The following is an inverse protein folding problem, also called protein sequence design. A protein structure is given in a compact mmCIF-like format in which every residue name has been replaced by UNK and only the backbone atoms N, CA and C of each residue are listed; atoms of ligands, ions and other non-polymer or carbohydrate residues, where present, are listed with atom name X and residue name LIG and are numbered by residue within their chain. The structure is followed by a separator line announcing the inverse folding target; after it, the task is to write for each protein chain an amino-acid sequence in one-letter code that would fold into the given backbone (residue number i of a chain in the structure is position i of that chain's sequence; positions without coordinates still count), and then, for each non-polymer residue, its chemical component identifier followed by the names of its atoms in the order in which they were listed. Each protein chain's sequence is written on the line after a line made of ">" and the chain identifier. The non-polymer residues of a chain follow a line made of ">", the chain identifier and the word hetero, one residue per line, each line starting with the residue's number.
data_IF_320470902178
#
_entry.id   IF_320470902178
#
_cell.length_a   1.000
_cell.length_b   1.000
_cell.length_c   1.000
_cell.angle_alpha   90.00
_cell.angle_beta   90.00
_cell.angle_gamma   90.00
#
_symmetry.space_group_name_H-M   'P 1'
#
loop_
_entity.id
_entity.type
_entity.pdbx_description
1 polymer ?
#
# COMPACT_ATOMS: atom_id res chain seq x y z
N UNK A 1 -0.38 -13.65 -23.50
CA UNK A 1 -0.12 -12.63 -23.30
C UNK A 1 -1.74 -11.66 -24.00
N UNK A 2 -2.05 -11.32 -22.81
CA UNK A 2 -3.28 -10.30 -23.01
C UNK A 2 -2.98 -9.16 -22.85
N UNK A 3 -2.62 -7.87 -23.82
CA UNK A 3 -3.14 -6.55 -23.89
C UNK A 3 -3.34 -5.91 -22.54
N UNK A 4 -2.66 -5.52 -21.36
CA UNK A 4 -3.20 -4.84 -20.35
C UNK A 4 -3.80 -3.57 -21.64
N UNK A 5 -5.16 -3.31 -21.42
CA UNK A 5 -5.32 -1.97 -21.72
C UNK A 5 -4.96 -1.05 -20.72
N UNK A 6 -4.11 0.22 -21.32
CA UNK A 6 -3.54 0.85 -20.49
C UNK A 6 -4.94 1.85 -20.16
N UNK A 7 -5.30 2.10 -19.28
CA UNK A 7 -6.46 2.74 -19.17
C UNK A 7 -6.11 4.63 -18.81
N UNK A 8 -6.09 5.19 -19.73
CA UNK A 8 -6.33 6.69 -19.82
C UNK A 8 -7.30 7.45 -19.18
N UNK A 9 -6.83 7.02 -17.64
CA UNK A 9 -7.57 7.95 -16.41
C UNK A 9 -7.65 9.53 -17.11
N UNK A 10 -7.01 9.95 -17.16
CA UNK A 10 -6.58 11.65 -17.57
C UNK A 10 -7.78 12.18 -18.51
N UNK A 11 -8.53 11.20 -19.21
CA UNK A 11 -9.46 11.16 -20.38
C UNK A 11 -10.65 11.02 -19.63
N UNK A 12 -11.04 10.13 -18.98
CA UNK A 12 -12.20 9.94 -17.84
C UNK A 12 -12.17 11.36 -17.01
N UNK A 13 -11.10 11.79 -16.09
CA UNK A 13 -11.30 12.70 -14.85
C UNK A 13 -11.35 14.08 -15.69
N UNK A 14 -10.45 14.14 -16.90
CA UNK A 14 -11.03 15.50 -17.92
C UNK A 14 -12.74 15.87 -17.78
N UNK A 15 -13.45 14.83 -17.99
CA UNK A 15 -15.06 14.53 -18.75
C UNK A 15 -15.90 15.00 -17.59
N UNK A 16 -15.52 14.61 -16.23
CA UNK A 16 -16.26 14.07 -15.16
C UNK A 16 -16.10 15.70 -14.33
N UNK A 17 -17.30 15.58 -13.44
CA UNK A 17 -17.72 16.55 -12.43
C UNK A 17 -17.08 15.92 -11.29
N UNK A 18 -15.68 16.45 -10.74
CA UNK A 18 -14.79 16.86 -9.44
C UNK A 18 -15.70 16.95 -8.67
N UNK A 19 -16.20 15.80 -7.36
CA UNK A 19 -17.09 15.84 -6.27
C UNK A 19 -16.01 16.44 -5.24
N UNK A 20 -14.80 15.80 -4.96
CA UNK A 20 -13.71 16.40 -4.13
C UNK A 20 -12.76 16.42 -4.28
N UNK A 21 -11.82 17.22 -4.17
CA UNK A 21 -10.14 16.90 -4.24
C UNK A 21 -9.42 18.05 -3.10
N UNK A 22 -9.13 16.78 -2.12
CA UNK A 22 -8.10 17.33 -0.97
C UNK A 22 -7.22 16.43 -0.52
N UNK A 23 -5.92 16.97 -0.10
CA UNK A 23 -5.15 15.58 0.47
C UNK A 23 -4.80 14.46 -0.45
N UNK A 24 -4.47 14.84 -1.88
CA UNK A 24 -4.27 13.43 -2.49
C UNK A 24 -5.34 12.34 -2.29
N UNK A 25 -6.72 12.49 -1.91
CA UNK A 25 -7.62 12.02 -2.01
C UNK A 25 -9.26 12.74 -3.22
N UNK A 26 -8.90 12.46 -4.64
CA UNK A 26 -9.54 12.88 -5.42
C UNK A 26 -10.94 12.32 -5.86
N UNK A 27 -12.23 12.24 -5.71
CA UNK A 27 -13.09 11.94 -5.88
C UNK A 27 -14.00 12.29 -7.35
N UNK A 28 -14.87 11.61 -8.18
CA UNK A 28 -15.39 12.19 -9.54
C UNK A 28 -16.44 10.92 -9.52
N UNK A 29 -17.69 11.69 -9.87
CA UNK A 29 -19.01 10.89 -10.17
C UNK A 29 -19.04 11.06 -12.05
N UNK A 30 -19.31 9.52 -12.23
CA UNK A 30 -18.73 9.82 -13.67
C UNK A 30 -20.28 8.60 -13.82
N UNK A 31 -20.96 8.60 -15.06
CA UNK A 31 -21.89 7.56 -15.62
C UNK A 31 -21.18 5.98 -16.04
N UNK A 32 -21.99 5.63 -15.18
CA UNK A 32 -21.51 3.83 -14.96
C UNK A 32 -21.64 2.99 -16.36
N UNK A 33 -21.90 3.64 -17.50
CA UNK A 33 -21.90 3.07 -18.65
C UNK A 33 -20.84 3.50 -19.37
N UNK A 34 -19.81 4.70 -18.79
CA UNK A 34 -18.57 5.04 -19.20
C UNK A 34 -17.04 4.66 -18.73
N UNK A 35 -17.37 3.34 -18.18
CA UNK A 35 -16.82 2.41 -16.78
C UNK A 35 -16.20 1.04 -17.45
N UNK A 36 -16.93 0.72 -18.63
CA UNK A 36 -17.08 -0.70 -18.88
C UNK A 36 -15.23 -1.34 -19.18
N UNK A 37 -14.53 -0.60 -19.34
CA UNK A 37 -13.13 -0.57 -19.83
C UNK A 37 -13.13 -0.70 -18.82
N UNK A 38 -12.99 -0.06 -17.54
CA UNK A 38 -12.93 -0.02 -15.96
C UNK A 38 -12.71 -1.41 -15.72
N UNK A 39 -13.84 -1.79 -15.51
CA UNK A 39 -15.19 -2.77 -14.82
C UNK A 39 -14.68 -3.78 -15.06
N UNK A 40 -14.11 -4.20 -16.32
CA UNK A 40 -14.02 -5.57 -17.23
C UNK A 40 -12.59 -5.88 -16.44
N UNK A 41 -12.51 -6.09 -15.58
CA UNK A 41 -11.10 -7.45 -15.07
C UNK A 41 -11.07 -7.18 -13.43
N UNK A 42 -11.18 -8.12 -13.32
CA UNK A 42 -11.01 -8.66 -11.81
C UNK A 42 -11.23 -7.77 -10.75
N UNK A 43 -12.22 -6.82 -10.47
CA UNK A 43 -11.87 -6.19 -9.27
C UNK A 43 -12.45 -7.22 -8.10
N UNK A 44 -11.76 -6.91 -6.87
CA UNK A 44 -12.15 -7.44 -5.61
C UNK A 44 -13.39 -7.47 -5.38
N UNK A 45 -14.63 -8.08 -5.26
CA UNK A 45 -15.47 -7.78 -4.70
C UNK A 45 -15.70 -7.80 -2.92
N UNK A 46 -15.96 -6.70 -2.58
CA UNK A 46 -16.23 -6.97 -0.93
C UNK A 46 -17.41 -6.61 -0.51
N UNK A 47 -18.06 -7.47 -0.01
CA UNK A 47 -19.18 -7.35 0.92
C UNK A 47 -19.49 -5.80 1.84
N UNK A 48 -21.09 -5.31 1.73
CA UNK A 48 -21.17 -4.28 2.62
C UNK A 48 -20.63 -4.29 4.18
N UNK A 49 -19.34 -3.44 4.06
CA UNK A 49 -18.71 -3.18 5.49
C UNK A 49 -17.84 -2.20 5.07
N UNK A 50 -17.50 -1.70 6.24
CA UNK A 50 -16.07 -0.52 6.35
C UNK A 50 -15.28 -1.31 5.87
N UNK A 51 -14.96 -0.44 3.95
CA UNK A 51 -13.77 -1.02 3.46
C UNK A 51 -12.38 0.13 3.47
N UNK A 52 -11.51 -0.35 4.01
CA UNK A 52 -10.06 0.42 4.16
C UNK A 52 -9.73 0.48 2.70
N UNK A 53 -9.28 1.20 2.01
CA UNK A 53 -8.99 1.56 0.79
C UNK A 53 -6.98 1.18 1.33
N UNK A 54 -6.60 0.15 0.02
CA UNK A 54 -5.32 -0.63 0.32
C UNK A 54 -4.02 0.75 0.70
N UNK A 55 -3.43 0.25 1.16
CA UNK A 55 -2.15 1.09 1.34
C UNK A 55 -2.24 2.63 1.80
N UNK A 56 -3.56 2.89 2.39
CA UNK A 56 -4.09 4.03 3.30
C UNK A 56 -5.06 4.04 4.34
N UNK A 57 -5.49 4.86 5.13
CA UNK A 57 -6.40 5.01 6.23
C UNK A 57 -7.67 4.97 5.63
N UNK A 58 -8.26 5.79 4.07
CA UNK A 58 -9.31 6.08 4.05
C UNK A 58 -10.75 4.54 4.10
N UNK A 59 -11.36 5.16 4.85
CA UNK A 59 -12.64 4.18 5.14
C UNK A 59 -13.93 4.74 3.90
N UNK A 60 -14.12 3.50 3.47
CA UNK A 60 -15.28 3.52 2.35
C UNK A 60 -16.23 2.99 2.99
N UNK A 61 -17.71 3.27 3.35
CA UNK A 61 -18.85 2.67 4.24
C UNK A 61 -19.89 2.88 2.81
N UNK A 62 -20.06 1.48 2.43
CA UNK A 62 -21.52 2.04 1.74
C UNK A 62 -22.55 0.53 1.77
N UNK A 63 -23.28 1.57 2.64
CA UNK A 63 -24.88 0.75 3.04
C UNK A 63 -25.25 -0.07 2.23
N UNK A 64 -25.45 0.10 0.85
CA UNK A 64 -26.40 -0.13 -0.14
C UNK A 64 -25.26 -1.55 -0.93
N UNK A 65 -26.02 -2.19 -1.57
CA UNK A 65 -25.34 -3.25 -2.41
C UNK A 65 -24.89 -2.57 -3.90
N UNK A 66 -23.37 -2.99 -3.91
CA UNK A 66 -22.79 -2.49 -4.88
C UNK A 66 -21.94 -3.57 -4.87
N UNK A 67 -20.69 -2.73 -5.99
CA UNK A 67 -19.28 -3.50 -5.70
C UNK A 67 -18.08 -2.35 -5.94
N UNK A 68 -17.02 -2.79 -5.39
CA UNK A 68 -15.94 -1.86 -5.51
C UNK A 68 -14.82 -2.32 -6.37
N UNK A 69 -14.69 -2.01 -7.39
CA UNK A 69 -13.56 -2.47 -8.30
C UNK A 69 -12.08 -1.85 -7.68
N UNK A 70 -11.17 -2.21 -7.32
CA UNK A 70 -10.15 -2.30 -6.58
C UNK A 70 -9.45 -2.33 -7.63
N UNK A 71 -8.86 -1.70 -8.68
CA UNK A 71 -7.45 -0.96 -9.40
C UNK A 71 -5.90 -0.20 -8.63
N UNK A 72 -5.40 -1.32 -7.91
CA UNK A 72 -4.33 -0.52 -7.07
C UNK A 72 -3.49 0.49 -7.27
N UNK A 73 -3.06 0.65 -9.14
CA UNK A 73 -2.23 1.78 -9.36
C UNK A 73 -2.60 2.37 -10.82
N UNK A 74 -2.23 3.70 -10.33
CA UNK A 74 -2.46 4.37 -11.63
C UNK A 74 -1.38 5.27 -11.50
N UNK A 75 -0.55 6.20 -12.68
CA UNK A 75 0.35 7.24 -13.05
C UNK A 75 -0.43 8.40 -13.31
N UNK A 76 -0.38 9.22 -12.43
CA UNK A 76 -1.23 10.61 -12.86
C UNK A 76 0.01 11.74 -12.49
N UNK A 77 0.00 12.78 -13.38
CA UNK A 77 0.97 13.77 -13.37
C UNK A 77 2.07 13.11 -12.81
N UNK A 78 2.65 12.14 -12.94
CA UNK A 78 3.82 11.54 -12.54
C UNK A 78 4.25 11.18 -11.10
N UNK A 79 3.20 11.00 -10.14
CA UNK A 79 2.45 10.37 -8.94
C UNK A 79 2.22 8.98 -9.20
N UNK A 80 2.33 7.89 -8.03
CA UNK A 80 1.34 6.57 -8.08
C UNK A 80 0.64 7.03 -7.50
N UNK A 81 -0.80 6.79 -8.09
CA UNK A 81 -2.23 6.84 -7.19
C UNK A 81 -2.86 5.56 -7.34
N UNK A 82 -4.00 5.23 -6.48
CA UNK A 82 -4.59 4.08 -6.30
C UNK A 82 -6.24 4.66 -7.07
N UNK A 83 -6.48 3.37 -7.92
CA UNK A 83 -8.32 4.31 -8.79
C UNK A 83 -9.15 2.86 -8.02
N UNK A 84 -9.69 3.31 -7.21
CA UNK A 84 -11.14 2.25 -6.78
C UNK A 84 -12.54 3.15 -7.57
N UNK A 85 -12.90 2.02 -8.42
CA UNK A 85 -14.66 2.43 -8.99
C UNK A 85 -15.67 1.35 -7.94
N UNK A 86 -16.47 2.57 -7.64
CA UNK A 86 -17.53 1.87 -6.83
C UNK A 86 -18.63 1.88 -7.45
N UNK A 87 -19.40 1.35 -7.74
CA UNK A 87 -20.74 1.07 -8.05
C UNK A 87 -22.15 0.25 -7.41
N UNK A 88 -23.04 1.23 -7.31
CA UNK A 88 -24.05 0.63 -6.88
C UNK A 88 -25.05 -0.09 -7.63
N UNK A 89 -26.49 -0.72 -6.90
CA UNK A 89 -27.24 -1.17 -7.96
C UNK A 89 -28.33 -0.52 -7.67
N UNK A 90 -28.40 0.43 -6.61
CA UNK A 90 -29.67 1.07 -6.21
C UNK A 90 -29.17 2.76 -6.00
N UNK A 91 -29.78 3.64 -5.71
CA UNK A 91 -29.24 5.19 -5.35
C UNK A 91 -29.15 4.68 -3.97
N UNK A 92 -27.41 5.22 -3.54
CA UNK A 92 -27.16 5.01 -2.27
C UNK A 92 -26.37 6.38 -1.68
N UNK A 93 -26.09 6.29 -0.63
CA UNK A 93 -25.72 7.32 0.52
C UNK A 93 -23.98 6.28 0.66
N UNK A 94 -23.14 7.12 0.01
CA UNK A 94 -21.48 6.39 0.18
C UNK A 94 -20.50 7.47 0.77
N UNK A 95 -20.45 7.33 2.37
CA UNK A 95 -19.68 8.08 3.03
C UNK A 95 -17.86 7.45 3.03
N UNK A 96 -17.26 8.28 2.62
CA UNK A 96 -15.65 7.87 2.83
C UNK A 96 -15.30 9.10 3.85
N UNK A 97 -14.38 7.87 4.71
CA UNK A 97 -13.51 8.61 6.29
C UNK A 97 -12.47 8.81 5.83
N UNK A 98 -11.37 10.11 6.25
CA UNK A 98 -9.88 9.98 6.70
C UNK A 98 -9.97 10.36 7.25
N UNK A 99 -9.65 9.88 8.74
CA UNK A 99 -9.53 10.63 10.67
C UNK A 99 -8.23 11.46 10.32
N UNK A 100 -6.86 10.87 9.91
CA UNK A 100 -5.84 11.81 9.88
C UNK A 100 -5.69 12.98 8.80
N UNK A 101 -6.80 13.22 8.49
CA UNK A 101 -7.05 14.85 7.22
C UNK A 101 -8.00 15.26 7.82
N UNK A 102 -9.33 14.97 8.72
CA UNK A 102 -10.38 15.23 9.20
C UNK A 102 -11.17 15.14 8.35
N UNK A 103 -11.39 14.54 7.12
CA UNK A 103 -12.13 14.28 6.09
C UNK A 103 -13.09 13.13 6.44
N UNK A 104 -14.61 13.48 6.52
CA UNK A 104 -15.95 13.10 6.48
C UNK A 104 -16.78 13.56 5.52
N UNK A 105 -16.59 12.48 4.44
CA UNK A 105 -17.66 13.01 3.07
C UNK A 105 -19.01 12.10 2.98
N UNK A 106 -20.05 12.65 3.08
CA UNK A 106 -20.60 12.03 2.06
C UNK A 106 -21.13 12.21 0.49
N UNK A 107 -21.93 11.12 -0.08
CA UNK A 107 -21.76 11.48 -1.77
C UNK A 107 -23.55 10.62 -1.56
N UNK A 108 -23.94 11.06 -2.30
CA UNK A 108 -25.09 10.08 -2.76
C UNK A 108 -24.81 10.01 -4.38
N UNK A 109 -24.96 8.65 -4.22
CA UNK A 109 -24.75 8.29 -5.83
C UNK A 109 -25.84 7.53 -6.11
N UNK A 110 -26.50 8.12 -7.70
CA UNK A 110 -27.31 7.24 -8.07
C UNK A 110 -27.43 5.87 -8.99
N UNK A 111 -28.06 5.22 -9.05
CA UNK A 111 -27.75 3.31 -9.79
C UNK A 111 -27.03 3.54 -11.06
N UNK A 112 -27.69 4.93 -11.50
CA UNK A 112 -26.75 4.87 -12.91
C UNK A 112 -25.48 5.51 -13.19
N UNK A 113 -25.06 6.08 -11.56
CA UNK A 113 -23.37 6.39 -11.53
C UNK A 113 -22.91 5.80 -10.87
N UNK A 114 -21.66 5.68 -10.69
CA UNK A 114 -20.22 5.66 -10.42
C UNK A 114 -19.47 6.20 -9.81
N UNK A 115 -18.60 5.79 -8.62
CA UNK A 115 -17.43 6.86 -8.28
C UNK A 115 -16.37 6.25 -8.07
N UNK A 116 -15.50 7.26 -9.12
CA UNK A 116 -13.96 7.02 -9.37
C UNK A 116 -13.20 7.60 -8.14
N UNK A 117 -12.41 7.09 -7.59
CA UNK A 117 -12.30 7.56 -6.12
C UNK A 117 -9.96 6.90 -6.39
N UNK A 118 -9.73 8.68 -6.22
CA UNK A 118 -8.16 8.55 -6.52
C UNK A 118 -7.35 8.81 -5.60
N UNK A 119 -6.84 7.56 -4.95
CA UNK A 119 -6.16 8.26 -3.55
C UNK A 119 -4.46 7.91 -3.92
N UNK A 120 -4.00 9.22 -3.13
CA UNK A 120 -2.04 8.65 -3.39
C UNK A 120 -1.80 7.85 -2.43
N UNK A 121 -1.17 6.80 -2.73
CA UNK A 121 -0.99 5.81 -1.78
C UNK A 121 0.67 5.89 -1.08
N UNK A 122 0.82 7.05 -1.12
CA UNK A 122 2.16 7.44 -0.38
C UNK A 122 1.34 8.51 0.56
N UNK A 123 1.68 8.38 2.27
CA UNK A 123 0.77 9.28 3.01
C UNK A 123 1.18 10.46 2.98
N UNK A 124 0.33 11.49 2.99
CA UNK A 124 0.82 13.29 3.23
C UNK A 124 0.96 13.10 4.57
N UNK A 125 2.67 13.62 4.85
CA UNK A 125 3.23 13.95 5.61
C UNK A 125 3.96 13.01 6.47
N UNK A 126 4.96 13.48 7.27
CA UNK A 126 6.26 12.61 8.00
C UNK A 126 5.80 12.55 9.42
N UNK A 127 4.69 11.83 9.48
CA UNK A 127 4.24 11.58 11.02
C UNK A 127 5.13 10.29 11.05
N UNK A 128 5.83 10.35 12.53
CA UNK A 128 6.47 9.11 12.80
C UNK A 128 5.62 8.14 13.12
N UNK A 129 5.78 7.35 12.41
CA UNK A 129 5.25 5.62 12.31
C UNK A 129 5.55 4.84 13.71
N UNK A 130 4.97 4.97 14.74
CA UNK A 130 5.81 3.87 16.12
C UNK A 130 5.86 2.18 15.51
N UNK A 131 6.64 1.77 16.19
CA UNK A 131 6.88 0.18 16.02
C UNK A 131 5.31 -0.10 16.12
N UNK A 132 5.23 -1.66 16.17
CA UNK A 132 4.25 -2.18 16.61
C UNK A 132 5.26 -2.87 17.55
N UNK A 133 3.84 -3.42 18.58
CA UNK A 133 4.12 -3.74 20.25
C UNK A 133 5.08 -5.57 19.29
N UNK A 134 4.67 -6.14 18.51
CA UNK A 134 4.89 -7.36 18.27
C UNK A 134 6.57 -7.30 17.80
N UNK A 135 6.83 -6.18 17.00
CA UNK A 135 7.93 -6.29 16.31
C UNK A 135 9.24 -5.67 17.33
N UNK A 136 8.81 -5.06 18.42
CA UNK A 136 9.73 -4.49 19.69
C UNK A 136 10.06 -5.87 20.18
N UNK A 137 8.82 -6.77 20.46
CA UNK A 137 9.43 -7.95 21.34
C UNK A 137 9.78 -8.63 20.49
N UNK A 138 10.07 -9.38 19.04
CA UNK A 138 10.99 -9.81 18.42
C UNK A 138 12.49 -8.91 18.67
N UNK A 139 13.14 -7.38 18.38
CA UNK A 139 13.50 -7.00 18.42
C UNK A 139 14.62 -7.41 20.14
N UNK A 140 13.68 -7.21 21.48
CA UNK A 140 13.93 -7.85 22.90
C UNK A 140 14.38 -8.98 22.43
N UNK A 141 13.68 -9.96 22.00
CA UNK A 141 13.54 -11.68 22.28
C UNK A 141 14.85 -11.74 21.23
N UNK A 142 15.70 -11.00 20.41
CA UNK A 142 16.73 -10.69 19.58
C UNK A 142 18.29 -10.41 20.29
N UNK A 143 17.75 -9.43 21.60
CA UNK A 143 18.55 -8.71 22.11
C UNK A 143 19.29 -7.63 21.73
N UNK A 144 18.15 -7.47 20.60
CA UNK A 144 18.41 -6.22 19.52
C UNK A 144 17.99 -4.60 20.26
N UNK A 145 18.56 -3.36 20.16
CA UNK A 145 18.18 -1.80 20.19
C UNK A 145 18.64 -1.42 18.90
N UNK A 146 17.55 -0.75 18.56
CA UNK A 146 17.68 0.15 17.21
C UNK A 146 16.45 1.41 16.95
N UNK A 147 16.14 1.51 15.72
CA UNK A 147 15.80 2.72 15.29
C UNK A 147 14.80 1.95 14.20
N UNK A 148 13.58 2.49 14.28
CA UNK A 148 12.70 2.17 13.04
C UNK A 148 13.19 3.28 12.02
N UNK A 149 13.05 2.88 10.79
CA UNK A 149 13.75 3.70 9.34
C UNK A 149 12.33 3.61 8.76
N UNK A 150 11.72 2.44 8.28
CA UNK A 150 10.45 2.36 7.62
C UNK A 150 9.57 1.44 8.53
N UNK A 151 7.91 2.02 8.18
CA UNK A 151 7.44 1.30 8.74
C UNK A 151 6.14 1.58 7.05
N UNK A 152 5.46 0.58 6.64
CA UNK A 152 4.58 0.71 6.02
C UNK A 152 3.07 1.12 7.06
N UNK A 153 1.53 1.57 6.86
CA UNK A 153 0.52 2.02 6.75
C UNK A 153 -0.26 0.92 8.07
N UNK A 154 0.42 0.07 7.91
CA UNK A 154 -0.51 -1.83 8.22
C UNK A 154 0.21 -2.66 9.24
N UNK A 155 1.88 -1.59 8.82
CA UNK A 155 2.85 -2.44 9.80
C UNK A 155 2.94 -3.94 9.11
N UNK A 156 2.80 -4.00 7.95
CA UNK A 156 2.77 -5.33 6.93
C UNK A 156 4.36 -5.50 7.28
N UNK A 157 5.08 -4.51 6.92
CA UNK A 157 6.66 -4.11 6.63
C UNK A 157 7.04 -3.18 7.29
N UNK A 158 8.29 -3.53 8.50
CA UNK A 158 8.84 -2.72 9.14
C UNK A 158 10.59 -3.10 9.34
N UNK A 159 11.05 -1.89 8.81
CA UNK A 159 12.52 -2.10 8.91
C UNK A 159 13.60 -1.27 10.08
N UNK A 160 14.27 -1.61 10.96
CA UNK A 160 14.81 -1.05 11.86
C UNK A 160 17.01 -1.07 11.52
N UNK A 161 17.34 0.28 11.70
CA UNK A 161 18.57 -0.01 12.02
C UNK A 161 18.72 -0.20 13.21
N UNK A 162 19.50 -1.27 13.05
CA UNK A 162 20.55 -2.07 14.58
C UNK A 162 21.17 -0.88 14.83
N UNK A 163 21.12 -0.63 16.43
CA UNK A 163 22.16 0.11 16.65
C UNK A 163 23.42 -0.11 18.02
N UNK A 164 22.89 -1.90 18.42
CA UNK A 164 23.35 -2.66 19.30
C UNK A 164 23.17 -3.79 19.23
N UNK A 165 23.77 -4.59 18.85
CA UNK A 165 23.73 -6.36 18.75
C UNK A 165 24.59 -6.81 19.70
N UNK A 166 24.03 -7.66 20.56
CA UNK A 166 24.50 -8.38 21.57
C UNK A 166 24.84 -10.41 21.39
N UNK A 167 24.37 -10.51 19.94
CA UNK A 167 24.48 -12.02 19.31
C UNK A 167 26.08 -12.11 18.62
N UNK A 168 26.43 -13.19 17.77
CA UNK A 168 27.34 -13.74 17.08
C UNK A 168 27.09 -12.94 15.55
N UNK A 169 28.67 -12.86 14.61
CA UNK A 169 28.53 -12.25 13.12
C UNK A 169 27.55 -13.11 12.44
N UNK A 170 26.84 -12.45 11.89
CA UNK A 170 25.81 -12.94 11.03
C UNK A 170 26.61 -13.99 9.59
N UNK A 171 26.71 -14.82 9.07
CA UNK A 171 27.52 -15.57 7.92
C UNK A 171 26.01 -15.96 6.99
N UNK A 172 26.22 -15.83 5.70
CA UNK A 172 25.43 -16.14 5.09
C UNK A 172 25.47 -16.19 3.66
N UNK A 173 24.45 -16.88 2.79
CA UNK A 173 24.58 -16.47 1.30
C UNK A 173 25.12 -14.72 0.74
N UNK A 174 25.33 -14.70 0.24
CA UNK A 174 25.28 -13.41 -0.76
C UNK A 174 24.12 -12.82 -1.30
N UNK A 175 23.48 -12.05 -1.08
CA UNK A 175 22.07 -12.16 -1.72
C UNK A 175 22.15 -10.48 -2.17
N UNK A 176 21.47 -10.15 -3.67
CA UNK A 176 21.48 -8.46 -4.27
C UNK A 176 19.79 -8.17 -3.68
N UNK A 177 18.91 -8.98 -3.65
CA UNK A 177 17.36 -8.99 -3.66
C UNK A 177 16.59 -9.91 -2.63
N UNK A 178 15.56 -9.69 -2.01
CA UNK A 178 15.25 -10.52 -1.06
C UNK A 178 14.01 -10.56 -1.52
N UNK A 179 13.17 -11.78 -2.15
CA UNK A 179 11.29 -11.42 -2.31
C UNK A 179 10.72 -12.22 -1.31
N UNK A 180 9.43 -11.72 -0.39
CA UNK A 180 8.66 -12.54 0.55
C UNK A 180 6.83 -12.09 -0.29
N UNK A 181 6.26 -12.98 -0.33
CA UNK A 181 4.98 -12.79 -1.04
C UNK A 181 4.93 -11.54 -1.83
N UNK A 182 4.33 -10.70 -1.59
CA UNK A 182 4.04 -9.59 -2.44
C UNK A 182 5.54 -8.53 -1.90
N UNK A 183 6.85 -9.21 -1.50
CA UNK A 183 7.62 -7.79 -0.51
C UNK A 183 8.46 -8.24 -1.80
N UNK A 184 9.57 -6.90 -1.74
CA UNK A 184 10.95 -7.67 -2.15
C UNK A 184 12.30 -6.13 -1.78
N UNK A 185 12.58 -6.42 -0.89
CA UNK A 185 13.89 -5.73 -0.65
C UNK A 185 15.27 -5.87 -1.60
N UNK A 186 15.47 -4.71 -2.88
CA UNK A 186 17.02 -4.60 -3.24
C UNK A 186 17.62 -3.88 -3.09
N UNK A 187 18.83 -4.76 -2.78
CA UNK A 187 19.70 -3.99 -1.96
C UNK A 187 20.94 -3.18 -2.88
N UNK A 188 21.62 -2.19 -2.81
CA UNK A 188 22.72 -1.35 -3.83
C UNK A 188 24.03 -2.11 -3.84
N UNK A 189 24.05 -3.61 -3.15
CA UNK A 189 25.17 -4.22 -3.51
C UNK A 189 24.68 -5.44 -2.72
N UNK A 190 25.54 -6.61 -2.54
CA UNK A 190 25.55 -7.98 -2.19
C UNK A 190 25.17 -7.55 -0.94
N UNK A 191 24.54 -8.05 0.40
CA UNK A 191 24.71 -8.30 1.38
C UNK A 191 24.03 -9.97 2.09
N UNK A 192 23.89 -9.81 3.23
CA UNK A 192 23.97 -10.82 3.94
C UNK A 192 22.18 -11.13 4.87
N UNK A 193 21.40 -11.92 4.42
CA UNK A 193 20.22 -11.53 4.47
C UNK A 193 19.59 -13.35 5.51
N UNK A 194 19.09 -13.03 6.50
CA UNK A 194 18.87 -14.56 6.98
C UNK A 194 17.90 -14.26 7.73
N UNK A 195 16.82 -15.11 7.86
CA UNK A 195 15.60 -15.31 8.66
C UNK A 195 16.09 -16.01 9.39
N UNK A 196 16.18 -15.16 11.14
CA UNK A 196 15.62 -15.64 12.03
C UNK A 196 14.45 -15.63 12.81
N UNK A 197 13.36 -15.59 12.06
CA UNK A 197 12.01 -16.02 12.46
C UNK A 197 11.50 -16.11 11.99
N UNK A 198 10.54 -17.21 11.79
CA UNK A 198 9.63 -17.50 10.67
C UNK A 198 8.16 -18.22 11.72
N UNK A 199 7.05 -17.29 11.63
CA UNK A 199 6.07 -18.22 13.05
C UNK A 199 4.62 -17.78 12.04
N UNK A 200 4.26 -18.17 12.04
CA UNK A 200 2.85 -17.64 11.77
C UNK A 200 2.48 -16.77 10.94
N UNK A 201 2.77 -16.55 9.62
CA UNK A 201 2.89 -15.29 9.16
C UNK A 201 3.58 -14.28 9.14
N UNK A 202 4.34 -14.25 10.14
CA UNK A 202 5.64 -12.94 10.84
C UNK A 202 6.75 -13.87 10.25
N UNK A 203 7.70 -13.23 9.56
CA UNK A 203 8.89 -13.03 9.10
C UNK A 203 9.73 -12.31 9.61
N UNK A 204 10.87 -12.31 10.50
CA UNK A 204 12.02 -11.63 10.70
C UNK A 204 13.27 -11.99 9.91
N UNK A 205 13.83 -10.98 9.44
CA UNK A 205 15.12 -10.74 8.48
C UNK A 205 16.10 -10.04 8.91
N UNK A 206 17.27 -10.57 9.57
CA UNK A 206 18.58 -9.81 9.41
C UNK A 206 19.26 -9.38 8.57
N UNK A 207 19.72 -8.30 8.09
CA UNK A 207 20.20 -7.85 6.89
C UNK A 207 21.15 -6.97 7.20
N UNK A 208 22.70 -7.71 6.62
CA UNK A 208 24.10 -6.76 6.58
C UNK A 208 24.84 -6.78 5.63
N UNK A 209 25.82 -5.93 5.37
CA UNK A 209 26.50 -5.58 4.50
C UNK A 209 26.02 -4.69 3.00
N UNK A 210 24.57 -3.71 3.40
CA UNK A 210 24.67 -3.13 2.29
C UNK A 210 24.79 -1.61 2.98
N UNK A 211 24.31 -0.89 2.27
CA UNK A 211 24.13 0.74 2.29
C UNK A 211 22.71 0.93 2.08
N UNK A 212 22.00 0.54 1.01
CA UNK A 212 20.91 0.76 0.73
C UNK A 212 19.61 -0.32 0.69
N UNK A 213 18.43 0.27 1.00
CA UNK A 213 17.03 -1.05 0.81
C UNK A 213 16.48 -0.41 0.30
N UNK A 214 16.14 -0.96 -0.95
CA UNK A 214 15.20 -0.37 -2.15
C UNK A 214 14.03 -1.53 -1.70
N UNK A 215 12.43 -0.94 -1.19
CA UNK A 215 11.31 -1.48 -0.18
C UNK A 215 10.55 -1.42 -1.83
N UNK A 216 10.15 -2.86 -2.44
CA UNK A 216 9.46 -3.04 -3.28
C UNK A 216 8.20 -3.72 -2.79
N UNK A 217 6.87 -3.11 -3.58
CA UNK A 217 5.81 -4.69 -3.77
C UNK A 217 5.32 -4.86 -4.80
N UNK A 218 4.87 -6.14 -4.73
CA UNK A 218 3.98 -6.57 -6.40
C UNK A 218 2.48 -6.35 -5.50
N UNK A 219 1.85 -6.05 -6.94
CA UNK A 219 0.46 -5.80 -7.43
C UNK A 219 0.01 -7.00 -8.29
N UNK A 220 -0.46 -7.95 -7.81
CA UNK A 220 -0.72 -8.73 -8.33
C UNK A 220 -1.89 -8.31 -10.07
N UNK A 221 -2.75 -7.58 -9.35
CA UNK A 221 -3.79 -6.75 -10.12
C UNK A 221 -3.15 -6.08 -11.23
N UNK A 222 -1.74 -5.72 -11.44
CA UNK A 222 -1.07 -5.19 -12.18
C UNK A 222 -0.10 -5.38 -12.77
N UNK A 223 0.48 -7.34 -12.85
CA UNK A 223 1.67 -7.73 -13.03
C UNK A 223 2.43 -7.03 -12.58
N UNK A 224 3.03 -6.05 -11.93
CA UNK A 224 4.67 -4.73 -11.94
C UNK A 224 4.45 -5.32 -10.32
N UNK A 225 5.88 -4.74 -10.25
CA UNK A 225 6.70 -4.20 -8.95
C UNK A 225 6.73 -2.72 -8.50
N UNK A 226 6.55 -2.23 -7.89
CA UNK A 226 6.67 -0.92 -7.65
C UNK A 226 7.82 -0.74 -6.37
N UNK A 227 8.61 0.41 -7.08
CA UNK A 227 9.25 0.76 -5.25
C UNK A 227 8.42 2.28 -4.82
N UNK A 228 8.58 1.71 -3.30
CA UNK A 228 7.84 2.24 -2.25
C UNK A 228 8.32 3.16 -1.16
N UNK A 229 9.63 2.78 -1.30
CA UNK A 229 10.55 3.38 0.09
C UNK A 229 11.93 3.18 -0.62
N UNK A 230 13.32 3.95 -0.20
CA UNK A 230 14.50 3.92 -0.12
C UNK A 230 14.88 3.81 1.47
N UNK A 231 15.58 2.89 1.94
CA UNK A 231 16.37 2.94 3.09
C UNK A 231 17.27 3.43 3.01
N UNK A 232 18.63 4.43 3.12
CA UNK A 232 19.82 4.56 3.48
C UNK A 232 20.50 4.64 4.72
N UNK A 233 21.61 4.06 4.79
CA UNK A 233 22.41 4.65 5.61
C UNK A 233 23.62 2.93 5.73
N UNK A 234 24.86 3.06 6.04
CA UNK A 234 25.47 1.36 6.46
C UNK A 234 24.64 1.20 7.52
N UNK A 235 24.32 -0.61 7.46
CA UNK A 235 24.34 -0.74 9.11
C UNK A 235 24.18 -1.77 9.10
N UNK A 236 23.51 -2.71 10.26
CA UNK A 236 22.67 -4.01 10.36
C UNK A 236 21.07 -3.77 10.36
N UNK A 237 20.45 -4.08 9.83
CA UNK A 237 18.90 -3.62 9.47
C UNK A 237 18.09 -5.11 10.15
N UNK A 238 17.36 -5.00 11.00
CA UNK A 238 16.16 -6.11 11.23
C UNK A 238 14.63 -5.62 10.19
N UNK A 239 14.43 -6.43 9.51
CA UNK A 239 13.42 -6.55 8.67
C UNK A 239 12.40 -7.23 9.37
N UNK A 240 10.76 -6.86 9.48
CA UNK A 240 9.84 -7.17 9.85
C UNK A 240 8.90 -7.57 9.56
N UNK A 241 8.27 -8.39 9.03
CA UNK A 241 7.14 -9.03 7.82
C UNK A 241 6.06 -9.57 8.88
N UNK A 242 4.44 -9.28 8.25
CA UNK A 242 3.16 -9.71 9.35
C UNK A 242 2.45 -9.98 7.81
#
# INVERSE_FOLDING_TARGET
>A
MGSINTIHVEELTRNYRLCYDKAGLTIYIVPRKDLGSLIMGNGLRFSNEDIQLYGTKIILYMPCTGTIYGRYLVQINNELRGLYVLTADEDCEVITQWNDQGINLKLRLVGSESLIIIVRLMRIGKRRIKPSNYALRIMKALGLSGRLLYADANHEIQIFRIDNWLGAWITGPCVSEVSMGPWSLVFDKCGIAINVMDTNGTQALLINGINTIVIKRHYPSLGKWYELNKVIGPGNYLVVLN
#
